data_IF_316865024013
#
_entry.id   IF_316865024013
#
_cell.length_a   1.000
_cell.length_b   1.000
_cell.length_c   1.000
_cell.angle_alpha   90.00
_cell.angle_beta   90.00
_cell.angle_gamma   90.00
#
_symmetry.space_group_name_H-M   'P 1'
#
loop_
_entity.id
_entity.type
_entity.pdbx_description
1 polymer ?
#
# COMPACT_ATOMS: atom_id res chain seq x y z
N UNK A 1 18.87 -11.23 -9.63
CA UNK A 1 18.00 -10.33 -10.15
C UNK A 1 17.44 -10.44 -11.15
N UNK A 2 15.70 -10.54 -11.14
CA UNK A 2 15.17 -11.60 -11.69
C UNK A 2 15.62 -11.13 -13.43
N UNK A 3 16.15 -10.22 -14.32
CA UNK A 3 16.16 -9.84 -15.06
C UNK A 3 17.24 -10.58 -15.78
N UNK A 4 18.35 -10.68 -15.07
CA UNK A 4 20.06 -11.76 -15.18
C UNK A 4 19.32 -13.11 -15.20
N UNK A 5 18.42 -13.67 -14.06
CA UNK A 5 18.25 -14.78 -14.17
C UNK A 5 17.17 -15.08 -15.30
N UNK A 6 16.53 -14.39 -16.22
CA UNK A 6 15.46 -14.30 -17.14
C UNK A 6 16.25 -14.40 -18.31
N UNK A 7 17.54 -13.65 -18.11
CA UNK A 7 18.58 -13.57 -19.56
C UNK A 7 19.43 -15.32 -19.78
N UNK A 8 19.36 -15.43 -18.29
CA UNK A 8 20.26 -16.51 -18.24
C UNK A 8 19.50 -17.98 -18.43
N UNK A 9 18.45 -18.01 -18.49
CA UNK A 9 17.19 -19.37 -18.91
C UNK A 9 17.38 -18.93 -20.58
N UNK A 10 17.89 -17.92 -20.92
CA UNK A 10 17.72 -17.67 -22.52
C UNK A 10 18.84 -18.61 -23.11
N UNK A 11 20.00 -18.74 -22.58
CA UNK A 11 21.50 -18.76 -22.91
C UNK A 11 22.15 -17.31 -23.21
N UNK A 12 21.58 -16.23 -23.26
CA UNK A 12 22.09 -15.23 -23.56
C UNK A 12 23.23 -14.37 -22.74
N UNK A 13 24.49 -14.06 -23.83
CA UNK A 13 25.20 -12.88 -23.13
C UNK A 13 24.63 -11.86 -22.49
N UNK A 14 25.50 -11.09 -21.72
CA UNK A 14 24.70 -9.72 -21.48
C UNK A 14 25.26 -8.49 -22.97
N UNK A 15 26.20 -8.93 -23.66
CA UNK A 15 26.53 -8.13 -25.02
C UNK A 15 25.14 -8.59 -25.92
N UNK A 16 24.74 -9.63 -26.15
CA UNK A 16 23.39 -10.39 -26.81
C UNK A 16 22.15 -9.31 -26.48
N UNK A 17 22.16 -9.42 -25.08
CA UNK A 17 20.83 -8.85 -24.62
C UNK A 17 21.21 -7.02 -24.56
N UNK A 18 22.22 -6.48 -24.74
CA UNK A 18 22.25 -5.24 -24.97
C UNK A 18 22.20 -4.99 -26.42
N UNK A 19 22.71 -5.68 -27.21
CA UNK A 19 22.60 -5.74 -28.85
C UNK A 19 20.64 -5.40 -28.78
N UNK A 20 20.26 -6.65 -28.98
CA UNK A 20 19.06 -6.88 -29.00
C UNK A 20 17.80 -6.09 -28.02
N UNK A 21 17.99 -5.04 -27.11
CA UNK A 21 17.33 -4.12 -26.48
C UNK A 21 17.70 -2.47 -27.33
N UNK A 22 18.85 -2.66 -27.75
CA UNK A 22 19.20 -1.28 -28.48
C UNK A 22 19.77 -0.36 -27.16
N UNK A 23 20.62 -1.22 -25.84
CA UNK A 23 20.97 -0.46 -25.11
C UNK A 23 22.53 -0.84 -24.68
N UNK A 24 23.40 0.44 -24.07
CA UNK A 24 24.58 0.28 -23.77
C UNK A 24 24.88 -0.83 -23.34
N UNK A 25 26.41 -1.56 -22.81
CA UNK A 25 26.73 -3.29 -22.35
C UNK A 25 26.47 -2.45 -20.47
N UNK A 26 27.01 -1.21 -20.66
CA UNK A 26 27.04 -0.71 -19.35
C UNK A 26 25.92 -0.88 -18.40
N UNK A 27 24.31 -0.25 -18.88
CA UNK A 27 23.45 -0.45 -18.91
C UNK A 27 22.87 -1.39 -18.32
N UNK A 28 23.18 -2.71 -19.02
CA UNK A 28 22.58 -4.22 -18.48
C UNK A 28 23.23 -4.62 -17.31
N UNK A 29 25.04 -4.03 -17.13
CA UNK A 29 26.01 -4.71 -16.36
C UNK A 29 25.35 -3.53 -15.32
N UNK A 30 25.15 -2.34 -15.09
CA UNK A 30 24.31 -2.03 -13.89
C UNK A 30 23.13 -2.51 -13.43
N UNK A 31 22.21 -2.68 -14.47
CA UNK A 31 20.71 -3.26 -14.27
C UNK A 31 20.84 -4.44 -13.05
N UNK A 32 21.55 -5.17 -13.89
CA UNK A 32 21.96 -6.71 -13.02
C UNK A 32 22.51 -7.07 -11.67
N UNK A 33 23.22 -5.56 -11.47
CA UNK A 33 23.78 -5.20 -10.40
C UNK A 33 22.85 -4.90 -9.29
N UNK A 34 21.53 -4.69 -9.58
CA UNK A 34 20.29 -3.24 -9.02
C UNK A 34 20.15 -2.42 -8.89
N UNK A 35 21.17 -1.37 -10.26
CA UNK A 35 20.96 -0.25 -10.25
C UNK A 35 19.20 -0.29 -11.05
N UNK A 36 18.66 0.94 -10.91
CA UNK A 36 17.68 1.47 -10.96
C UNK A 36 17.04 1.71 -12.41
N UNK A 37 16.21 1.40 -13.13
CA UNK A 37 16.16 1.71 -14.57
C UNK A 37 14.93 2.66 -14.65
N UNK A 38 14.87 2.92 -16.13
CA UNK A 38 13.09 4.15 -16.53
C UNK A 38 12.83 3.24 -17.21
N UNK A 39 10.88 3.16 -17.47
CA UNK A 39 10.24 2.54 -17.92
C UNK A 39 10.51 2.13 -19.70
N UNK A 40 11.46 3.25 -19.95
CA UNK A 40 11.70 2.87 -21.56
C UNK A 40 12.33 1.57 -21.56
N UNK A 41 14.12 1.79 -20.79
CA UNK A 41 14.54 0.31 -20.63
C UNK A 41 14.04 -0.79 -19.91
N UNK A 42 12.94 -0.63 -19.02
CA UNK A 42 12.21 -1.95 -18.68
C UNK A 42 11.96 -2.60 -20.33
N UNK A 43 11.00 -1.68 -20.98
CA UNK A 43 10.18 -1.98 -22.37
C UNK A 43 10.99 -2.80 -22.90
N UNK A 44 12.29 -2.25 -23.23
CA UNK A 44 12.93 -2.30 -24.21
C UNK A 44 13.91 -3.99 -23.99
N UNK A 45 13.93 -4.01 -22.36
CA UNK A 45 14.24 -4.98 -21.93
C UNK A 45 13.66 -6.48 -22.26
N UNK A 46 11.86 -6.01 -21.56
CA UNK A 46 11.30 -6.86 -21.49
C UNK A 46 10.82 -7.74 -23.22
N UNK A 47 11.13 -6.58 -24.65
CA UNK A 47 11.21 -7.21 -25.37
C UNK A 47 12.24 -8.16 -26.31
N UNK A 48 13.07 -7.27 -25.42
CA UNK A 48 14.82 -8.45 -26.07
C UNK A 48 14.57 -9.76 -25.32
N UNK A 49 13.53 -9.73 -24.10
CA UNK A 49 13.80 -11.26 -23.34
C UNK A 49 12.86 -11.56 -23.91
N UNK A 50 11.52 -11.59 -24.88
CA UNK A 50 10.44 -12.44 -25.06
C UNK A 50 9.71 -12.55 -23.56
N UNK A 51 9.68 -11.23 -22.76
CA UNK A 51 8.90 -11.17 -21.72
C UNK A 51 7.37 -9.80 -21.37
N UNK A 52 7.23 -9.33 -22.85
CA UNK A 52 6.45 -8.07 -22.94
C UNK A 52 4.85 -8.24 -22.53
N UNK A 53 4.51 -9.59 -22.64
CA UNK A 53 3.45 -9.96 -22.48
C UNK A 53 3.23 -9.74 -21.01
N UNK A 54 4.25 -10.37 -20.13
CA UNK A 54 3.92 -9.89 -18.61
C UNK A 54 3.55 -8.59 -18.11
N UNK A 55 3.33 -7.69 -19.20
CA UNK A 55 2.73 -6.22 -19.20
C UNK A 55 0.99 -6.32 -18.82
N UNK A 56 0.56 -7.11 -19.47
CA UNK A 56 -0.69 -7.37 -19.72
C UNK A 56 -1.14 -7.92 -18.40
N UNK A 57 -0.64 -8.97 -17.95
CA UNK A 57 -1.22 -9.07 -16.11
C UNK A 57 -1.33 -8.12 -15.69
N UNK A 58 -0.58 -6.98 -15.92
CA UNK A 58 0.02 -6.09 -14.75
C UNK A 58 -0.53 -4.87 -14.99
N UNK A 59 -1.37 -4.45 -16.49
CA UNK A 59 -1.72 -3.66 -16.71
C UNK A 59 -3.54 -3.60 -16.48
N UNK A 60 -4.07 -5.45 -16.84
CA UNK A 60 -5.32 -5.59 -17.41
C UNK A 60 -5.96 -6.43 -16.11
N UNK A 61 -5.43 -6.93 -14.91
CA UNK A 61 -5.60 -7.77 -14.00
C UNK A 61 -7.13 -7.00 -13.32
N UNK A 62 -7.73 -5.77 -13.90
CA UNK A 62 -8.84 -5.02 -13.35
C UNK A 62 -9.86 -4.87 -13.74
N UNK A 63 -10.56 -6.07 -14.40
CA UNK A 63 -11.63 -6.59 -14.51
C UNK A 63 -12.35 -7.04 -14.08
N UNK A 64 -11.76 -7.92 -12.90
CA UNK A 64 -13.30 -9.02 -11.90
C UNK A 64 -12.99 -8.78 -10.55
N UNK A 65 -12.52 -6.95 -10.35
CA UNK A 65 -13.14 -6.39 -9.21
C UNK A 65 -14.57 -6.10 -9.09
N UNK A 66 -15.25 -6.65 -9.92
CA UNK A 66 -16.89 -6.37 -9.92
C UNK A 66 -17.35 -6.11 -8.43
N UNK A 67 -17.55 -4.92 -8.53
CA UNK A 67 -18.10 -4.03 -7.52
C UNK A 67 -19.26 -4.29 -7.13
N UNK A 68 -19.39 -5.71 -6.34
CA UNK A 68 -21.18 -6.21 -5.37
C UNK A 68 -21.40 -4.55 -4.55
N UNK A 69 -21.74 -3.69 -5.14
CA UNK A 69 -22.57 -2.71 -4.79
C UNK A 69 -23.91 -3.32 -4.30
N UNK A 70 -24.22 -3.75 -3.03
CA UNK A 70 -25.24 -4.64 -2.58
C UNK A 70 -25.96 -2.88 -2.18
N UNK A 71 -26.73 -2.69 -2.81
CA UNK A 71 -27.77 -2.20 -2.91
C UNK A 71 -29.16 -2.95 -2.33
N UNK A 72 -28.85 -3.19 -1.28
CA UNK A 72 -30.00 -3.85 -0.22
C UNK A 72 -31.12 -2.27 -0.06
N UNK A 73 -31.66 -1.50 -1.23
CA UNK A 73 -32.54 -1.09 -1.33
C UNK A 73 -34.14 -1.75 -1.29
N UNK A 74 -34.72 -1.14 0.65
CA UNK A 74 -35.21 -2.12 1.18
C UNK A 74 -36.55 -2.38 0.68
N UNK A 75 -37.38 -3.62 1.60
CA UNK A 75 -38.75 -3.92 1.93
C UNK A 75 -38.79 -4.18 3.90
N UNK A 76 -39.58 -2.99 3.98
CA UNK A 76 -39.82 -3.65 5.80
C UNK A 76 -40.05 -4.39 5.86
N UNK A 77 -40.02 -5.17 6.66
CA UNK A 77 -40.95 -6.03 8.28
C UNK A 77 -40.40 -5.45 9.34
N UNK A 78 -41.83 -5.30 10.17
CA UNK A 78 -41.53 -4.11 11.13
C UNK A 78 -40.73 -4.83 12.40
N UNK A 79 -40.28 -3.96 13.31
CA UNK A 79 -40.17 -4.60 14.74
C UNK A 79 -40.07 -2.96 15.22
N UNK A 80 -41.04 -2.08 15.48
CA UNK A 80 -40.99 -1.03 16.74
C UNK A 80 -40.94 -1.77 18.20
N UNK A 81 -39.97 -1.37 18.66
CA UNK A 81 -39.70 -1.56 20.02
C UNK A 81 -40.13 -0.63 20.50
N UNK A 82 -41.47 -0.99 20.78
CA UNK A 82 -42.06 0.50 21.91
C UNK A 82 -41.39 1.08 23.07
N UNK A 83 -41.66 1.82 23.17
CA UNK A 83 -40.67 2.78 24.16
C UNK A 83 -41.82 2.29 25.81
N UNK A 84 -41.07 1.86 26.61
CA UNK A 84 -41.55 1.66 27.70
C UNK A 84 -40.27 2.63 28.46
N UNK A 85 -41.19 3.95 28.95
CA UNK A 85 -40.36 4.65 30.27
C UNK A 85 -41.19 4.17 31.75
N UNK A 86 -40.82 4.14 32.62
CA UNK A 86 -40.33 4.71 33.65
C UNK A 86 -40.35 3.98 35.13
N UNK A 87 -39.81 4.68 35.58
CA UNK A 87 -38.89 4.78 37.33
C UNK A 87 -37.86 3.47 37.39
N UNK A 88 -36.74 4.07 38.22
CA UNK A 88 -37.01 4.57 39.02
C UNK A 88 -35.79 6.18 39.37
N UNK A 89 -36.83 6.92 39.72
CA UNK A 89 -36.34 8.71 40.56
C UNK A 89 -34.92 7.91 42.04
N UNK A 90 -34.14 8.94 42.22
CA UNK A 90 -33.36 9.53 43.26
C UNK A 90 -33.01 8.19 43.85
N UNK A 91 -31.57 8.94 43.98
CA UNK A 91 -30.57 9.37 45.17
C UNK A 91 -29.39 9.35 44.77
N UNK A 92 -28.93 10.96 44.21
CA UNK A 92 -28.59 11.98 45.08
C UNK A 92 -26.85 11.77 45.46
N UNK A 93 -26.24 12.09 44.77
CA UNK A 93 -24.80 13.25 45.33
C UNK A 93 -24.20 13.71 44.50
N UNK A 94 -24.35 15.58 44.12
CA UNK A 94 -23.94 16.64 44.32
C UNK A 94 -22.24 16.21 43.02
N UNK A 95 -22.69 16.76 41.59
CA UNK A 95 -21.17 17.71 41.57
C UNK A 95 -21.61 18.95 42.61
N UNK A 96 -20.69 20.15 42.64
CA UNK A 96 -19.48 20.69 41.38
C UNK A 96 -18.16 20.66 42.07
N UNK A 97 -16.96 20.45 40.96
CA UNK A 97 -16.05 21.13 40.28
C UNK A 97 -14.91 21.79 41.19
N UNK A 98 -14.24 21.86 40.46
CA UNK A 98 -13.11 22.98 40.57
C UNK A 98 -11.55 22.65 41.44
N UNK A 99 -10.75 22.76 40.77
CA UNK A 99 -9.21 23.14 41.02
C UNK A 99 -8.54 22.05 41.90
N UNK A 100 -7.25 22.36 41.65
CA UNK A 100 -6.15 23.06 41.18
C UNK A 100 -4.98 22.01 40.42
N UNK A 101 -5.04 22.65 39.61
CA UNK A 101 -3.42 22.50 38.62
C UNK A 101 -2.29 22.62 39.62
N UNK A 102 -1.48 21.92 40.30
CA UNK A 102 -0.11 21.89 40.89
C UNK A 102 0.93 22.20 39.90
N UNK A 103 1.19 23.22 39.06
CA UNK A 103 2.63 23.82 38.17
C UNK A 103 3.54 23.73 39.24
N UNK A 104 3.93 23.17 39.82
CA UNK A 104 5.01 23.29 40.88
C UNK A 104 6.18 22.32 41.04
N UNK A 105 6.45 21.14 40.06
CA UNK A 105 7.25 20.06 40.67
C UNK A 105 7.96 19.43 39.55
N UNK A 106 8.03 19.87 38.31
CA UNK A 106 8.59 19.25 37.34
C UNK A 106 9.91 20.16 36.42
N UNK A 107 10.37 21.55 37.53
CA UNK A 107 11.66 22.40 36.99
C UNK A 107 12.78 22.71 37.55
N UNK A 108 12.84 21.16 37.96
CA UNK A 108 14.28 21.57 38.63
C UNK A 108 14.97 19.73 38.48
N UNK A 109 15.06 19.46 37.17
CA UNK A 109 16.77 18.86 37.15
C UNK A 109 17.37 18.86 35.70
N UNK A 110 17.78 19.74 35.30
CA UNK A 110 19.42 20.46 34.87
C UNK A 110 19.93 19.68 33.79
N UNK A 111 19.63 20.19 32.41
CA UNK A 111 20.86 20.21 31.97
C UNK A 111 22.20 20.12 32.48
N UNK A 112 22.89 18.63 31.78
CA UNK A 112 24.25 18.18 31.81
C UNK A 112 24.22 18.33 30.11
N UNK A 113 25.53 18.53 29.86
CA UNK A 113 26.00 18.55 28.60
C UNK A 113 26.23 17.51 28.01
#
# INVERSE_FOLDING_TARGET
ARLKETRLSLSMTQQQLADRAHVGIATIKRIEKGGGLNLDTLISLLRALDKLHNLDAVLFESELRNFHESYEGGEGSGRLQVRQQAADLNNKSSAPQSEEVNYSAALENSLCW
#
